data_IF_224749294787
#
_entry.id   IF_224749294787
#
_cell.length_a   1.000
_cell.length_b   1.000
_cell.length_c   1.000
_cell.angle_alpha   90.00
_cell.angle_beta   90.00
_cell.angle_gamma   90.00
#
_symmetry.space_group_name_H-M   'P 1'
#
loop_
_entity.id
_entity.type
_entity.pdbx_description
1 polymer ?
#
# COMPACT_ATOMS: atom_id res chain seq x y z
N UNK A 1 -1.22 -16.32 21.86
CA UNK A 1 -0.25 -15.15 21.00
C UNK A 1 0.37 -15.27 20.68
N UNK A 2 1.01 -14.88 19.77
CA UNK A 2 2.38 -15.07 19.11
C UNK A 2 2.87 -13.68 20.06
N UNK A 3 4.64 -14.42 20.27
CA UNK A 3 5.59 -13.66 21.05
C UNK A 3 5.67 -12.53 20.42
N UNK A 4 5.72 -11.27 20.91
CA UNK A 4 5.98 -10.00 20.41
C UNK A 4 7.34 -9.32 20.01
N UNK A 5 7.58 -9.28 18.68
CA UNK A 5 9.24 -9.32 18.54
C UNK A 5 9.33 -7.76 18.64
N UNK A 6 10.41 -7.40 18.34
CA UNK A 6 11.20 -6.19 18.91
C UNK A 6 11.77 -5.96 17.20
N UNK A 7 11.39 -4.73 16.60
CA UNK A 7 11.97 -4.32 14.78
C UNK A 7 12.49 -3.25 15.53
N UNK A 8 14.09 -2.96 14.94
CA UNK A 8 15.15 -1.80 14.63
C UNK A 8 15.03 -1.21 13.86
N UNK A 9 14.91 -0.03 13.76
CA UNK A 9 14.79 0.82 12.14
C UNK A 9 15.74 1.65 12.27
N UNK A 10 17.09 1.66 11.73
CA UNK A 10 17.74 2.95 11.51
C UNK A 10 17.63 3.83 10.75
N UNK A 11 17.51 5.26 11.28
CA UNK A 11 16.90 6.21 10.23
C UNK A 11 17.99 7.47 10.48
N UNK A 12 17.68 8.14 9.14
CA UNK A 12 18.24 9.38 9.50
C UNK A 12 17.41 10.54 9.52
N UNK A 13 17.72 11.53 10.07
CA UNK A 13 16.20 12.63 10.38
C UNK A 13 17.13 13.67 9.94
N UNK A 14 16.72 13.73 8.59
CA UNK A 14 16.71 14.45 7.68
C UNK A 14 15.14 15.07 6.63
N UNK A 15 14.38 14.34 7.69
CA UNK A 15 12.73 14.85 6.99
C UNK A 15 12.64 16.14 6.53
N UNK A 16 11.43 16.41 5.75
CA UNK A 16 11.50 17.89 5.27
C UNK A 16 10.44 18.84 5.61
N UNK A 17 10.37 17.78 7.18
CA UNK A 17 9.25 18.71 8.07
C UNK A 17 9.91 18.44 9.51
N UNK A 18 10.99 17.95 9.66
CA UNK A 18 11.74 18.08 11.25
C UNK A 18 11.62 19.42 11.84
N UNK A 19 12.24 20.34 11.25
CA UNK A 19 11.79 21.91 11.50
C UNK A 19 10.04 22.14 11.53
N UNK A 20 9.93 21.95 11.31
CA UNK A 20 8.01 22.20 11.62
C UNK A 20 7.31 21.39 12.74
N UNK A 21 7.93 20.39 12.70
CA UNK A 21 7.28 19.43 13.92
C UNK A 21 8.16 19.64 14.92
N UNK A 22 9.49 20.57 15.38
CA UNK A 22 10.17 20.77 16.25
C UNK A 22 9.47 22.32 16.36
N UNK A 23 8.80 23.57 15.50
CA UNK A 23 8.16 24.45 15.69
C UNK A 23 6.54 24.04 16.45
N UNK A 24 6.16 22.81 15.84
CA UNK A 24 4.88 22.70 16.18
C UNK A 24 4.75 22.15 17.64
N UNK A 25 5.65 21.48 18.19
CA UNK A 25 6.01 21.28 19.34
C UNK A 25 6.76 21.80 20.69
N UNK A 26 7.23 22.70 20.22
CA UNK A 26 8.32 23.95 20.91
C UNK A 26 9.43 22.89 21.25
N UNK A 27 9.50 21.98 20.71
CA UNK A 27 11.25 21.41 20.56
C UNK A 27 12.30 22.01 19.88
N UNK A 28 13.81 21.88 20.08
CA UNK A 28 14.42 21.88 18.98
C UNK A 28 14.51 20.51 17.99
N UNK A 29 14.96 20.89 17.32
CA UNK A 29 15.35 19.31 15.83
C UNK A 29 15.63 18.15 16.90
N UNK A 30 16.65 18.45 17.38
CA UNK A 30 17.43 17.07 18.44
C UNK A 30 16.14 16.61 19.25
N UNK A 31 15.73 17.52 20.61
CA UNK A 31 14.58 17.16 21.16
C UNK A 31 13.79 16.16 20.58
N UNK A 32 13.37 16.39 19.18
CA UNK A 32 12.14 15.92 18.79
C UNK A 32 12.90 14.19 17.90
N UNK A 33 14.02 14.26 17.89
CA UNK A 33 14.75 13.20 17.41
C UNK A 33 15.00 11.89 18.92
N UNK A 34 15.40 13.30 19.79
CA UNK A 34 15.55 12.40 21.35
C UNK A 34 13.81 11.72 21.44
N UNK A 35 12.83 12.76 21.44
CA UNK A 35 11.80 12.01 21.77
C UNK A 35 11.25 10.41 21.24
N UNK A 36 11.62 10.80 19.40
CA UNK A 36 11.11 9.82 18.99
C UNK A 36 12.04 8.59 18.79
N UNK A 37 13.02 8.51 19.18
CA UNK A 37 13.95 7.39 19.25
C UNK A 37 13.93 6.98 20.42
N UNK A 38 13.39 7.92 21.88
CA UNK A 38 13.37 7.81 23.19
C UNK A 38 13.00 6.47 23.91
N UNK A 39 11.39 6.10 23.29
CA UNK A 39 10.56 5.44 23.60
C UNK A 39 10.47 4.01 22.53
N UNK A 40 10.38 2.78 22.79
CA UNK A 40 9.78 1.83 21.60
C UNK A 40 7.94 2.45 21.28
N UNK A 41 8.14 2.38 20.19
CA UNK A 41 6.44 2.48 19.41
C UNK A 41 6.25 0.91 19.30
N UNK A 42 4.97 0.88 19.37
CA UNK A 42 3.95 -0.35 18.88
C UNK A 42 3.32 -0.58 17.80
N UNK A 43 3.29 -1.54 17.23
CA UNK A 43 2.66 -1.66 15.98
C UNK A 43 1.12 -2.02 16.19
N UNK A 44 0.18 -0.67 15.61
CA UNK A 44 -0.97 -0.54 16.18
C UNK A 44 -2.01 -1.88 14.94
N UNK A 45 -1.80 -1.08 13.93
CA UNK A 45 -3.00 -2.01 13.20
C UNK A 45 -2.15 -1.38 11.57
N UNK A 46 -2.35 -2.47 10.76
CA UNK A 46 -2.12 -2.19 9.10
C UNK A 46 -2.90 -1.43 8.57
N UNK A 47 -2.67 -0.61 7.09
CA UNK A 47 -3.46 -0.05 6.76
C UNK A 47 -2.87 1.05 5.61
N UNK A 48 -3.75 1.48 4.98
CA UNK A 48 -3.05 2.38 3.62
C UNK A 48 -2.67 2.24 2.38
N UNK A 49 -1.76 1.20 2.73
CA UNK A 49 -0.84 0.37 1.71
C UNK A 49 -0.13 -1.30 2.09
N UNK A 50 0.53 -2.69 1.46
CA UNK A 50 0.99 -3.12 2.11
C UNK A 50 2.29 -2.69 2.98
N UNK A 51 2.54 -3.40 4.29
CA UNK A 51 3.67 -2.56 4.72
C UNK A 51 3.56 -1.44 5.47
N UNK A 52 2.50 -0.62 5.66
CA UNK A 52 2.16 0.69 6.15
C UNK A 52 1.77 -0.22 7.63
N UNK A 53 2.40 0.33 8.45
CA UNK A 53 1.80 -0.03 9.71
C UNK A 53 1.85 1.37 10.70
N UNK A 54 0.99 1.48 11.68
CA UNK A 54 0.59 2.62 12.12
C UNK A 54 0.91 2.56 13.36
N UNK A 55 2.12 3.15 13.91
CA UNK A 55 3.02 3.21 14.97
C UNK A 55 2.22 3.75 16.12
N UNK A 56 2.05 3.08 17.20
CA UNK A 56 1.06 3.90 18.47
C UNK A 56 2.63 4.31 20.00
N UNK A 57 2.06 4.83 21.04
CA UNK A 57 2.98 4.51 22.08
C UNK A 57 3.89 5.40 22.60
N UNK A 58 4.37 6.39 21.55
CA UNK A 58 5.74 6.91 21.49
C UNK A 58 5.30 8.40 22.59
N UNK A 59 6.54 9.07 22.12
CA UNK A 59 6.19 10.28 23.35
C UNK A 59 4.57 10.87 22.68
N UNK A 60 3.98 11.73 23.91
CA UNK A 60 3.12 12.65 23.37
C UNK A 60 3.46 13.69 22.93
N UNK A 61 4.36 14.40 23.19
CA UNK A 61 5.04 15.50 22.67
C UNK A 61 4.85 15.53 21.34
N UNK A 62 5.10 14.45 20.88
CA UNK A 62 5.37 14.19 19.01
C UNK A 62 3.67 14.25 18.32
N UNK A 63 2.60 14.44 19.52
CA UNK A 63 1.01 14.48 18.12
C UNK A 63 0.91 15.96 17.67
N UNK A 64 1.49 15.80 16.53
CA UNK A 64 1.34 16.87 15.43
C UNK A 64 0.25 16.87 14.78
N UNK A 65 -0.15 17.77 14.07
CA UNK A 65 -1.55 17.86 12.72
C UNK A 65 -0.47 16.82 11.72
N UNK A 66 -1.32 16.43 10.73
CA UNK A 66 -0.95 16.35 9.34
C UNK A 66 -0.71 17.42 8.59
N UNK A 67 0.18 17.67 7.55
CA UNK A 67 -0.33 18.82 6.61
C UNK A 67 -1.12 19.35 6.43
N UNK A 68 -1.71 20.63 6.00
CA UNK A 68 -2.55 21.33 5.26
C UNK A 68 -2.60 21.11 4.09
N UNK A 69 -1.24 20.62 3.26
CA UNK A 69 -1.72 20.07 2.11
C UNK A 69 -1.08 19.01 1.48
N UNK A 70 -1.35 18.22 1.17
CA UNK A 70 -0.68 16.44 1.02
C UNK A 70 0.37 16.87 0.09
N UNK A 71 1.17 15.68 0.01
CA UNK A 71 2.18 15.97 -1.01
C UNK A 71 1.34 15.12 -1.78
N UNK A 72 2.18 15.05 -3.22
CA UNK A 72 1.74 14.31 -4.27
C UNK A 72 2.80 12.78 -4.39
N UNK A 73 4.48 12.88 -3.88
CA UNK A 73 4.55 11.77 -4.46
C UNK A 73 5.46 12.05 -2.68
N UNK A 74 5.21 11.03 -1.56
CA UNK A 74 6.19 10.73 -0.17
C UNK A 74 7.35 9.44 -0.76
N UNK A 75 8.34 10.02 -0.79
CA UNK A 75 9.38 9.25 -1.35
C UNK A 75 9.25 7.60 -0.04
N UNK A 76 9.42 6.81 -0.64
CA UNK A 76 9.47 5.41 0.07
C UNK A 76 10.41 4.90 1.03
N UNK A 77 10.17 5.08 2.35
CA UNK A 77 11.42 4.38 3.55
C UNK A 77 11.45 5.77 4.00
N UNK A 78 9.93 6.85 3.93
CA UNK A 78 10.04 7.88 4.55
C UNK A 78 9.63 7.72 6.16
N UNK A 79 10.02 8.35 7.18
CA UNK A 79 9.54 7.85 9.11
C UNK A 79 8.85 9.55 8.65
N UNK A 80 7.45 9.25 9.42
CA UNK A 80 6.60 10.50 9.61
C UNK A 80 5.74 10.53 10.97
N UNK A 81 5.19 11.39 11.08
CA UNK A 81 4.24 11.60 12.17
C UNK A 81 2.86 12.53 11.44
N UNK A 82 1.69 11.84 12.52
CA UNK A 82 0.46 12.14 11.99
C UNK A 82 -0.66 11.85 13.40
N UNK A 83 -1.11 12.77 14.12
CA UNK A 83 -2.07 12.63 15.02
C UNK A 83 -0.58 11.70 16.36
N UNK A 84 -0.88 11.14 16.90
CA UNK A 84 -0.46 9.94 17.82
C UNK A 84 0.59 9.04 17.50
N UNK A 85 0.26 9.00 16.01
CA UNK A 85 0.79 8.04 15.56
C UNK A 85 2.57 8.43 14.72
N UNK A 86 3.24 7.25 14.48
CA UNK A 86 4.47 7.53 13.46
C UNK A 86 4.44 6.66 12.31
N UNK A 87 4.44 6.19 11.49
CA UNK A 87 4.67 5.27 10.43
C UNK A 87 6.29 5.33 9.46
N UNK A 88 6.58 4.25 8.35
CA UNK A 88 7.54 4.70 7.18
C UNK A 88 6.91 3.81 6.15
N UNK A 89 6.76 4.90 4.92
CA UNK A 89 5.82 4.70 4.11
C UNK A 89 6.46 3.65 3.06
N UNK A 90 6.21 2.47 2.95
CA UNK A 90 6.74 1.05 2.09
C UNK A 90 7.23 1.33 1.05
N UNK A 91 6.50 2.68 0.15
CA UNK A 91 6.39 2.69 -1.25
C UNK A 91 6.14 3.75 -1.54
N UNK A 92 6.69 4.36 -2.59
CA UNK A 92 6.44 6.01 -2.94
C UNK A 92 4.43 5.91 -3.32
N UNK A 93 4.34 6.91 -2.65
CA UNK A 93 2.73 7.23 -2.17
C UNK A 93 2.00 8.78 -2.17
N UNK A 94 1.45 9.06 -2.40
CA UNK A 94 1.02 10.83 -2.14
C UNK A 94 0.73 10.75 -0.21
N UNK A 95 0.79 11.29 0.46
CA UNK A 95 0.24 11.56 1.44
C UNK A 95 1.07 13.16 2.75
N UNK A 96 -0.07 13.26 3.64
CA UNK A 96 -0.11 14.56 4.46
C UNK A 96 0.50 14.33 5.40
N UNK A 97 1.18 13.29 6.26
CA UNK A 97 2.00 13.41 6.77
C UNK A 97 3.54 14.00 7.16
N UNK A 98 3.78 14.22 8.35
CA UNK A 98 5.05 15.29 8.53
C UNK A 98 6.09 14.64 8.33
N UNK A 99 6.72 14.61 7.50
CA UNK A 99 8.16 13.99 7.53
C UNK A 99 9.44 14.13 7.96
N UNK A 100 10.13 13.69 9.30
CA UNK A 100 11.29 13.39 10.12
C UNK A 100 12.06 13.16 9.51
N UNK A 101 11.81 12.20 8.60
CA UNK A 101 13.65 11.39 8.54
C UNK A 101 13.21 10.57 7.41
N UNK A 102 14.09 9.33 7.25
CA UNK A 102 14.06 8.10 6.00
C UNK A 102 14.95 7.15 6.77
N UNK A 103 14.44 6.16 6.36
CA UNK A 103 15.10 4.79 6.13
C UNK A 103 15.19 3.83 5.24
N UNK A 104 15.90 2.87 5.11
CA UNK A 104 16.60 2.24 4.30
C UNK A 104 15.72 0.51 3.95
N UNK A 105 14.87 0.34 5.51
CA UNK A 105 14.50 -0.68 5.83
C UNK A 105 13.28 -1.48 4.74
N UNK A 106 13.35 -2.51 4.61
CA UNK A 106 12.48 -2.83 3.73
C UNK A 106 11.34 -3.22 4.17
N UNK A 107 10.60 -2.37 4.05
CA UNK A 107 8.82 -2.41 4.85
C UNK A 107 7.63 -3.66 4.71
N UNK A 108 8.06 -3.93 3.12
CA UNK A 108 7.46 -4.99 2.54
C UNK A 108 8.11 -5.60 1.62
N UNK A 109 8.47 -6.93 1.44
CA UNK A 109 9.46 -7.84 0.93
C UNK A 109 8.47 -9.45 0.87
N UNK A 110 8.33 -9.80 -0.40
CA UNK A 110 7.42 -10.92 -0.43
C UNK A 110 8.65 -12.11 -0.64
N UNK A 111 10.16 -12.36 -0.64
CA UNK A 111 10.57 -12.84 -0.21
C UNK A 111 10.76 -13.28 1.63
N UNK A 112 10.22 -12.72 2.05
CA UNK A 112 10.27 -13.03 3.40
C UNK A 112 9.10 -14.07 3.53
N UNK A 113 9.06 -14.78 4.82
CA UNK A 113 8.08 -15.57 5.24
C UNK A 113 7.07 -14.23 5.89
N UNK A 114 7.10 -13.62 6.40
CA UNK A 114 6.44 -12.47 7.04
C UNK A 114 6.70 -11.42 5.73
N UNK A 115 5.93 -10.74 4.71
CA UNK A 115 6.08 -9.82 3.92
C UNK A 115 6.41 -8.26 4.44
N UNK A 116 5.67 -8.15 5.57
CA UNK A 116 5.33 -6.84 6.62
C UNK A 116 6.68 -6.71 7.40
N UNK A 117 7.60 -5.86 7.64
CA UNK A 117 8.59 -5.49 8.38
C UNK A 117 8.03 -5.55 9.93
N UNK A 118 7.23 -4.87 9.84
CA UNK A 118 6.11 -4.64 11.33
C UNK A 118 4.98 -5.20 11.69
N UNK A 119 4.59 -5.87 12.47
CA UNK A 119 2.95 -6.48 12.35
C UNK A 119 2.28 -5.53 13.46
N UNK A 120 1.28 -5.85 13.80
CA UNK A 120 0.44 -5.83 14.77
C UNK A 120 0.68 -6.20 16.00
N UNK A 121 1.17 -5.62 17.40
CA UNK A 121 1.86 -6.17 18.36
C UNK A 121 3.44 -5.95 18.24
N UNK A 122 3.84 -5.67 17.09
CA UNK A 122 5.56 -5.56 17.15
C UNK A 122 5.81 -4.18 17.80
N UNK A 123 7.03 -4.25 18.84
CA UNK A 123 7.86 -3.54 19.24
C UNK A 123 8.57 -2.79 18.46
N UNK A 124 8.84 -1.68 18.22
CA UNK A 124 9.84 -0.91 17.06
C UNK A 124 10.17 -0.15 17.63
N UNK A 125 11.91 -0.12 17.54
CA UNK A 125 12.90 1.31 17.59
C UNK A 125 13.54 1.88 17.13
N UNK A 126 13.22 2.85 16.53
CA UNK A 126 13.85 3.75 16.27
C UNK A 126 15.47 4.04 16.32
N UNK A 127 16.58 4.03 15.67
CA UNK A 127 17.91 4.37 16.24
C UNK A 127 18.09 5.08 15.11
N UNK A 128 18.78 6.80 15.78
CA UNK A 128 19.22 7.87 14.66
C UNK A 128 21.32 7.32 14.49
N UNK A 129 20.84 7.13 13.16
CA UNK A 129 22.35 7.01 12.27
C UNK A 129 22.36 8.55 11.27
N UNK A 130 23.73 8.77 11.54
CA UNK A 130 24.07 9.70 10.26
C UNK A 130 23.54 9.53 8.79
N UNK A 131 24.32 8.08 8.60
CA UNK A 131 24.06 7.44 7.54
C UNK A 131 23.27 6.17 7.15
N UNK A 132 22.91 6.17 6.29
CA UNK A 132 21.90 4.33 6.11
C UNK A 132 23.18 3.66 5.32
N UNK A 133 23.49 2.69 5.85
CA UNK A 133 24.55 1.67 5.13
C UNK A 133 23.66 0.63 4.13
N UNK A 134 23.94 1.07 2.68
CA UNK A 134 23.62 0.51 1.61
C UNK A 134 24.06 -0.77 1.29
N UNK A 135 23.54 -1.51 2.00
CA UNK A 135 24.03 -2.84 1.47
C UNK A 135 23.49 -3.34 0.01
N UNK A 136 24.35 -3.32 -0.53
CA UNK A 136 23.82 -3.11 -1.70
C UNK A 136 23.09 -4.83 -2.01
N UNK A 137 22.24 -5.30 -1.65
CA UNK A 137 21.77 -6.12 -1.97
C UNK A 137 21.85 -6.19 -3.74
N UNK A 138 22.27 -7.34 -4.53
CA UNK A 138 22.18 -7.45 -5.59
C UNK A 138 20.32 -6.89 -5.75
N UNK A 139 20.30 -5.77 -6.84
CA UNK A 139 19.08 -5.64 -7.24
C UNK A 139 18.08 -6.83 -8.02
N UNK A 140 17.17 -7.01 -6.93
CA UNK A 140 16.26 -7.85 -7.74
C UNK A 140 15.58 -7.43 -9.00
N UNK A 141 16.26 -7.93 -9.83
CA UNK A 141 15.85 -7.57 -11.73
C UNK A 141 14.19 -7.90 -11.61
N UNK A 142 13.96 -6.79 -11.86
CA UNK A 142 12.71 -6.41 -11.84
C UNK A 142 11.74 -8.02 -12.87
N UNK A 143 11.29 -9.14 -12.01
CA UNK A 143 11.18 -10.08 -12.73
C UNK A 143 9.51 -9.32 -13.48
N UNK A 144 9.89 -9.25 -15.16
CA UNK A 144 9.37 -9.16 -16.21
C UNK A 144 9.11 -10.08 -16.81
N UNK A 145 9.02 -10.91 -15.81
CA UNK A 145 8.09 -12.23 -15.92
C UNK A 145 6.83 -11.72 -16.22
N UNK A 146 6.34 -11.22 -17.53
CA UNK A 146 4.86 -11.03 -17.78
C UNK A 146 5.21 -10.68 -19.57
N UNK A 147 6.05 -11.00 -20.08
CA UNK A 147 5.81 -11.51 -21.33
C UNK A 147 5.60 -12.81 -21.88
N UNK A 148 4.73 -13.64 -20.79
CA UNK A 148 3.95 -14.53 -21.72
C UNK A 148 3.23 -13.42 -22.84
N UNK A 149 4.06 -13.71 -23.79
CA UNK A 149 3.25 -13.78 -25.33
C UNK A 149 2.74 -15.10 -25.04
N UNK A 150 1.80 -15.60 -25.01
CA UNK A 150 0.96 -16.52 -25.56
C UNK A 150 0.60 -16.39 -26.40
N UNK A 151 1.59 -16.68 -27.52
CA UNK A 151 1.73 -16.97 -29.14
C UNK A 151 0.61 -18.16 -28.98
N UNK A 152 -0.39 -18.41 -29.70
CA UNK A 152 -1.52 -19.45 -29.61
C UNK A 152 -2.05 -20.01 -29.06
N UNK A 153 -3.17 -19.74 -28.85
CA UNK A 153 -4.09 -20.63 -29.36
C UNK A 153 -5.34 -19.28 -29.25
N UNK A 154 -6.04 -20.18 -30.60
CA UNK A 154 -6.89 -18.98 -31.42
C UNK A 154 -7.87 -18.94 -30.33
N UNK A 155 -7.65 -18.23 -29.62
CA UNK A 155 -8.96 -17.68 -28.94
C UNK A 155 -9.27 -16.50 -29.18
N UNK A 156 -10.36 -15.84 -29.28
CA UNK A 156 -11.24 -14.41 -29.30
C UNK A 156 -11.00 -13.31 -28.46
N UNK A 157 -10.31 -12.59 -29.11
CA UNK A 157 -9.31 -11.02 -28.10
C UNK A 157 -10.47 -9.85 -27.72
N UNK A 158 -10.58 -9.54 -26.78
CA UNK A 158 -11.65 -8.23 -26.80
C UNK A 158 -10.31 -7.08 -26.58
N UNK A 159 -10.65 -6.26 -27.94
CA UNK A 159 -9.95 -4.94 -27.57
C UNK A 159 -10.85 -3.98 -27.09
N UNK A 160 -9.72 -2.74 -26.38
CA UNK A 160 -10.85 -2.16 -25.60
C UNK A 160 -10.30 -0.97 -26.56
N UNK A 161 -11.66 0.07 -26.99
CA UNK A 161 -11.59 1.07 -28.01
C UNK A 161 -11.44 2.08 -26.91
N UNK A 162 -12.27 1.93 -26.07
CA UNK A 162 -12.76 3.26 -25.30
C UNK A 162 -13.03 2.65 -23.25
N UNK A 163 -12.18 2.79 -22.51
CA UNK A 163 -12.90 2.24 -21.12
C UNK A 163 -13.72 3.14 -20.56
N UNK A 164 -14.44 4.42 -21.21
CA UNK A 164 -15.34 4.85 -20.40
C UNK A 164 -14.47 5.47 -19.28
N UNK A 165 -15.69 6.25 -18.39
CA UNK A 165 -14.82 6.75 -17.35
C UNK A 165 -14.25 5.88 -15.94
N UNK A 166 -14.71 4.61 -15.88
CA UNK A 166 -13.80 4.48 -15.25
C UNK A 166 -14.20 2.64 -15.64
N UNK A 167 -13.18 1.45 -15.79
CA UNK A 167 -13.12 0.34 -16.15
C UNK A 167 -11.78 -0.37 -15.09
N UNK A 168 -12.02 -1.17 -14.79
CA UNK A 168 -11.42 -2.12 -13.59
C UNK A 168 -11.44 -3.60 -14.05
N UNK A 169 -10.33 -3.99 -14.21
CA UNK A 169 -10.24 -5.71 -13.73
C UNK A 169 -10.79 -5.95 -12.20
N UNK A 170 -11.54 -6.71 -12.18
CA UNK A 170 -12.01 -6.89 -10.52
C UNK A 170 -11.89 -8.90 -10.74
N UNK A 171 -11.91 -9.26 -9.36
CA UNK A 171 -12.21 -10.76 -9.45
C UNK A 171 -12.89 -10.47 -7.72
N UNK A 172 -13.15 -11.73 -6.62
CA UNK A 172 -13.82 -11.74 -5.59
C UNK A 172 -13.15 -10.74 -4.53
N UNK A 173 -11.44 -10.40 -4.82
CA UNK A 173 -11.02 -10.10 -4.13
C UNK A 173 -9.75 -11.06 -3.01
N UNK A 174 -9.30 -10.05 -1.89
CA UNK A 174 -8.50 -10.96 -1.23
C UNK A 174 -8.49 -11.05 0.21
N UNK A 175 -9.60 -11.24 0.75
CA UNK A 175 -9.74 -11.63 2.14
C UNK A 175 -8.63 -12.14 3.18
N UNK A 176 -8.17 -11.61 4.64
CA UNK A 176 -8.25 -12.37 5.53
C UNK A 176 -6.55 -11.82 5.49
N UNK A 177 -5.85 -10.56 4.65
CA UNK A 177 -4.91 -10.16 4.52
C UNK A 177 -4.46 -8.35 5.00
N UNK A 178 -5.63 -8.04 6.45
CA UNK A 178 -5.71 -6.86 6.44
C UNK A 178 -4.93 -6.73 7.71
N UNK A 179 -4.08 -7.46 8.41
CA UNK A 179 -3.21 -7.38 9.39
C UNK A 179 -1.78 -7.20 8.68
N UNK A 180 -1.73 -7.30 7.61
CA UNK A 180 -0.81 -7.25 6.42
C UNK A 180 -0.57 -5.52 5.99
N UNK A 181 -2.16 -5.27 5.83
CA UNK A 181 -2.26 -3.83 5.25
C UNK A 181 -2.76 -4.28 4.18
N UNK A 182 -2.92 -5.05 3.58
CA UNK A 182 -3.23 -5.31 2.16
C UNK A 182 -4.88 -5.34 1.97
N UNK A 183 -5.73 -4.34 1.49
CA UNK A 183 -6.72 -4.60 1.39
C UNK A 183 -7.77 -5.35 0.95
N UNK A 184 -8.94 -6.09 1.15
CA UNK A 184 -9.76 -7.20 0.41
C UNK A 184 -9.67 -6.87 -0.85
N UNK A 185 -9.71 -5.63 -1.37
CA UNK A 185 -10.21 -5.30 -2.57
C UNK A 185 -11.55 -6.32 -3.23
N UNK A 186 -11.18 -6.54 -5.00
CA UNK A 186 -12.45 -7.24 -5.49
C UNK A 186 -13.45 -6.44 -6.11
N UNK A 187 -14.33 -6.98 -6.99
CA UNK A 187 -15.60 -6.29 -7.33
C UNK A 187 -16.49 -5.55 -6.10
N UNK A 188 -16.97 -4.47 -6.87
CA UNK A 188 -17.73 -4.06 -5.33
C UNK A 188 -19.25 -4.80 -5.48
N UNK A 189 -19.72 -5.26 -6.82
CA UNK A 189 -20.64 -6.10 -6.46
C UNK A 189 -20.51 -7.43 -7.09
N UNK A 190 -20.15 -8.16 -5.97
CA UNK A 190 -19.43 -9.42 -5.90
C UNK A 190 -21.05 -10.57 -6.48
N UNK A 191 -22.16 -10.68 -6.39
CA UNK A 191 -22.55 -10.88 -7.03
C UNK A 191 -22.99 -10.60 -8.41
N UNK A 192 -22.86 -9.40 -8.91
CA UNK A 192 -23.17 -9.34 -9.89
C UNK A 192 -22.06 -10.14 -10.65
N UNK A 193 -20.99 -9.57 -10.28
CA UNK A 193 -19.73 -10.41 -10.80
C UNK A 193 -19.81 -11.80 -10.75
N UNK A 194 -20.32 -12.73 -9.75
CA UNK A 194 -20.79 -13.93 -10.11
C UNK A 194 -21.47 -14.11 -10.84
N UNK A 195 -22.92 -14.03 -11.05
CA UNK A 195 -23.71 -13.69 -11.92
C UNK A 195 -23.08 -13.55 -13.48
N UNK A 196 -22.54 -13.05 -13.57
CA UNK A 196 -21.90 -12.45 -15.20
C UNK A 196 -20.98 -13.72 -15.87
N UNK A 197 -20.04 -14.21 -14.63
CA UNK A 197 -19.15 -15.27 -14.81
C UNK A 197 -20.31 -16.82 -15.48
N UNK A 198 -21.43 -16.69 -14.11
CA UNK A 198 -22.08 -18.36 -14.31
C UNK A 198 -22.63 -18.14 -16.03
N UNK A 199 -23.17 -16.95 -15.96
CA UNK A 199 -24.29 -17.02 -17.55
C UNK A 199 -23.10 -17.25 -18.71
N UNK A 200 -21.78 -17.01 -19.24
CA UNK A 200 -20.20 -17.52 -19.63
C UNK A 200 -20.00 -18.92 -19.77
N UNK A 201 -20.64 -19.29 -18.16
CA UNK A 201 -19.67 -20.35 -17.99
C UNK A 201 -18.22 -20.72 -17.42
N UNK A 202 -18.33 -19.28 -16.98
CA UNK A 202 -16.47 -19.01 -16.30
C UNK A 202 -16.88 -19.76 -14.82
N UNK A 203 -15.43 -20.54 -14.13
CA UNK A 203 -15.73 -20.30 -12.62
C UNK A 203 -16.14 -18.91 -11.95
N UNK A 204 -16.65 -19.09 -10.80
CA UNK A 204 -17.24 -18.01 -10.59
C UNK A 204 -16.61 -16.55 -9.64
N UNK A 205 -14.95 -17.16 -9.39
CA UNK A 205 -14.02 -16.19 -9.16
C UNK A 205 -12.91 -15.88 -10.04
N UNK A 206 -13.29 -16.12 -11.23
CA UNK A 206 -12.34 -15.59 -12.61
C UNK A 206 -13.13 -14.31 -12.57
N UNK A 207 -11.72 -13.40 -13.25
CA UNK A 207 -11.83 -12.31 -13.21
C UNK A 207 -13.22 -11.45 -14.40
N UNK A 208 -13.76 -9.92 -13.78
CA UNK A 208 -14.50 -9.42 -14.24
C UNK A 208 -13.97 -8.07 -15.22
N UNK A 209 -14.85 -7.77 -16.26
CA UNK A 209 -14.40 -6.17 -16.00
C UNK A 209 -15.61 -5.31 -15.62
N UNK A 210 -15.10 -4.72 -14.29
CA UNK A 210 -16.36 -3.96 -13.76
C UNK A 210 -16.29 -2.19 -14.34
N UNK A 211 -17.42 -2.03 -15.24
CA UNK A 211 -17.12 -0.57 -15.51
C UNK A 211 -18.17 0.15 -14.88
N UNK A 212 -17.81 1.48 -14.16
CA UNK A 212 -18.72 2.51 -13.47
C UNK A 212 -19.07 3.67 -14.34
N UNK A 213 -20.38 3.84 -14.50
CA UNK A 213 -20.99 4.60 -15.03
C UNK A 213 -21.28 5.05 -16.86
N UNK A 214 -21.12 3.47 -17.37
CA UNK A 214 -20.96 3.09 -19.04
C UNK A 214 -19.93 3.81 -19.76
N UNK A 215 -19.40 3.56 -20.78
CA UNK A 215 -18.65 4.42 -22.14
C UNK A 215 -17.81 2.98 -22.01
N UNK A 216 -17.84 2.21 -22.07
CA UNK A 216 -17.00 0.86 -22.35
C UNK A 216 -17.12 0.61 -23.50
N UNK A 217 -16.09 0.76 -24.51
CA UNK A 217 -16.53 -0.24 -25.62
C UNK A 217 -15.34 -0.45 -25.95
N UNK A 218 -15.94 -1.95 -26.41
CA UNK A 218 -14.96 -3.01 -26.66
C UNK A 218 -15.14 -3.59 -28.62
N UNK A 219 -14.24 -4.30 -29.21
CA UNK A 219 -14.07 -5.19 -30.33
C UNK A 219 -13.98 -6.72 -30.07
N UNK A 220 -14.25 -7.44 -30.73
CA UNK A 220 -14.33 -8.78 -30.44
C UNK A 220 -13.34 -8.81 -31.67
N UNK A 221 -12.02 -9.34 -31.86
CA UNK A 221 -11.35 -10.33 -32.92
C UNK A 221 -11.30 -11.98 -32.89
N UNK A 222 -12.67 -11.88 -33.66
CA UNK A 222 -13.22 -13.53 -33.27
C UNK A 222 -14.64 -13.63 -32.76
N UNK A 223 -15.15 -14.68 -32.55
CA UNK A 223 -16.53 -15.40 -31.69
C UNK A 223 -15.77 -15.03 -30.40
N UNK A 224 -17.02 -14.31 -29.74
CA UNK A 224 -16.69 -13.84 -28.31
C UNK A 224 -18.38 -14.48 -27.46
N UNK A 225 -18.30 -14.61 -26.61
CA UNK A 225 -19.77 -15.00 -25.58
C UNK A 225 -19.56 -13.84 -24.64
N UNK A 226 -20.30 -12.29 -24.82
CA UNK A 226 -20.10 -12.07 -23.44
C UNK A 226 -21.68 -11.85 -22.40
N UNK A 227 -21.54 -11.45 -21.29
CA UNK A 227 -22.54 -11.53 -20.20
C UNK A 227 -22.42 -10.17 -19.52
N UNK A 228 -23.02 -9.16 -19.64
CA UNK A 228 -23.37 -8.08 -18.91
C UNK A 228 -24.34 -8.25 -17.39
N UNK A 229 -23.88 -7.89 -16.13
CA UNK A 229 -25.10 -7.97 -15.22
C UNK A 229 -24.50 -6.75 -14.17
N UNK A 230 -25.66 -6.19 -13.14
CA UNK A 230 -25.32 -5.70 -12.32
C UNK A 230 -26.93 -4.48 -12.75
N UNK A 231 -26.81 -3.12 -12.56
CA UNK A 231 -27.64 -2.41 -12.63
C UNK A 231 -27.91 -2.20 -13.82
N UNK A 232 -29.11 -2.53 -14.00
CA UNK A 232 -29.93 -2.49 -15.15
C UNK A 232 -29.88 -0.74 -16.01
N UNK A 233 -29.70 -1.23 -17.23
CA UNK A 233 -29.26 0.17 -18.14
C UNK A 233 -31.00 0.48 -19.02
N UNK A 234 -31.22 2.01 -18.44
CA UNK A 234 -32.49 1.90 -19.07
C UNK A 234 -32.53 1.66 -20.51
#
# INVERSE_FOLDING_TARGET
TPEARTVSIDTVYDGADLAEVARLTGLSEEAVVKAHTGSPWLGGFGGFAPGFTYLTGGDPVLNVPRRNSPRTAVPAGSVALAGEYSAVYPRESPGGWQLIGRTNAPMWDLNRNDPALIRPGDKVIFHAVRELITTTAPAATPNTSGNDSTEGRGGSALEVRSPGLQSLIQDLGRPGYADLGVSAAGAADVRSARQANRLVGNPAEAAVIENLFGGLELTANGDAVLALAGAGIP
#
